data_IF_876161248516
#
_entry.id   IF_876161248516
#
_cell.length_a   1.000
_cell.length_b   1.000
_cell.length_c   1.000
_cell.angle_alpha   90.00
_cell.angle_beta   90.00
_cell.angle_gamma   90.00
#
_symmetry.space_group_name_H-M   'P 1'
#
loop_
_entity.id
_entity.type
_entity.pdbx_description
1 polymer ?
#
# COMPACT_ATOMS: atom_id res chain seq x y z
N UNK A 1 10.46 11.19 15.68
CA UNK A 1 9.85 10.31 16.00
C UNK A 1 10.01 10.11 14.48
N UNK A 2 9.90 8.90 13.78
CA UNK A 2 10.38 8.98 12.50
C UNK A 2 8.39 9.24 11.55
N UNK A 3 8.94 10.43 10.66
CA UNK A 3 8.03 10.49 9.68
C UNK A 3 7.02 9.44 9.28
N UNK A 4 5.59 9.28 9.35
CA UNK A 4 4.95 8.36 8.75
C UNK A 4 4.28 9.05 7.59
N UNK A 5 3.63 7.96 6.59
CA UNK A 5 2.76 8.18 5.79
C UNK A 5 1.01 8.37 6.53
N UNK A 6 0.61 9.56 6.05
CA UNK A 6 -0.82 9.29 6.58
C UNK A 6 -1.62 8.07 7.04
N UNK A 7 -2.99 8.14 7.25
CA UNK A 7 -3.68 6.84 7.55
C UNK A 7 -4.07 6.56 6.21
N UNK A 8 -4.31 7.66 5.58
CA UNK A 8 -5.12 7.45 3.98
C UNK A 8 -4.37 7.03 3.08
N UNK A 9 -3.24 7.05 3.51
CA UNK A 9 -1.84 6.38 2.21
C UNK A 9 -1.67 4.79 2.65
N UNK A 10 -1.71 5.13 3.94
CA UNK A 10 -1.58 3.57 4.79
C UNK A 10 -2.80 2.54 4.26
N UNK A 11 -4.10 2.92 4.75
CA UNK A 11 -5.37 2.10 4.42
C UNK A 11 -5.15 1.76 3.19
N UNK A 12 -5.17 2.94 1.42
CA UNK A 12 -4.82 2.61 1.18
C UNK A 12 -3.99 1.77 0.65
N UNK A 13 -2.78 1.93 0.84
CA UNK A 13 -1.72 1.03 0.57
C UNK A 13 -1.82 -0.71 1.18
N UNK A 14 -2.09 -1.12 2.22
CA UNK A 14 -3.06 -2.11 2.94
C UNK A 14 -4.30 -2.68 2.45
N UNK A 15 -5.35 -1.94 1.53
CA UNK A 15 -6.52 -2.30 1.02
C UNK A 15 -5.71 -3.22 -0.42
N UNK A 16 -4.96 -1.98 -1.38
CA UNK A 16 -4.05 -2.85 -2.20
C UNK A 16 -3.78 -4.03 -2.45
N UNK A 17 -3.08 -3.74 -1.33
CA UNK A 17 -2.25 -5.43 -1.23
C UNK A 17 -3.73 -6.62 -0.59
N UNK A 18 -4.61 -5.94 -0.17
CA UNK A 18 -5.65 -6.95 -0.19
C UNK A 18 -6.33 -7.52 -1.12
N UNK A 19 -6.32 -6.61 -2.11
CA UNK A 19 -6.95 -7.05 -3.48
C UNK A 19 -5.88 -7.71 -4.23
N UNK A 20 -4.07 -7.63 -4.39
CA UNK A 20 -3.71 -8.43 -4.63
C UNK A 20 -3.64 -10.21 -4.09
N UNK A 21 -3.65 -9.95 -2.54
CA UNK A 21 -3.84 -11.20 -2.63
C UNK A 21 -4.69 -11.69 -2.80
N UNK A 22 -5.93 -11.33 -3.08
CA UNK A 22 -7.31 -12.12 -3.30
C UNK A 22 -6.88 -12.35 -4.81
N UNK A 23 -6.69 -11.52 -6.02
CA UNK A 23 -6.81 -11.45 -7.43
C UNK A 23 -6.01 -12.40 -7.93
N UNK A 24 -4.10 -12.81 -7.58
CA UNK A 24 -3.55 -13.74 -7.82
C UNK A 24 -4.14 -14.78 -7.59
N UNK A 25 -4.85 -15.30 -6.55
CA UNK A 25 -4.99 -16.83 -6.28
C UNK A 25 -5.70 -16.99 -7.38
N UNK A 26 -6.38 -16.15 -7.50
CA UNK A 26 -8.04 -15.97 -7.88
C UNK A 26 -7.82 -16.53 -9.59
N UNK A 27 -6.45 -15.66 -10.05
CA UNK A 27 -6.48 -15.87 -11.21
C UNK A 27 -5.83 -17.35 -11.91
N UNK A 28 -5.06 -17.80 -10.78
CA UNK A 28 -4.84 -18.74 -10.89
C UNK A 28 -5.71 -20.34 -10.90
N UNK A 29 -6.71 -20.47 -10.38
CA UNK A 29 -8.27 -20.81 -10.07
C UNK A 29 -8.75 -20.83 -10.90
N UNK A 30 -8.59 -19.43 -11.17
CA UNK A 30 -10.01 -19.12 -13.01
C UNK A 30 -9.30 -19.68 -14.27
N UNK A 31 -8.16 -19.83 -14.42
CA UNK A 31 -7.41 -20.43 -15.70
C UNK A 31 -7.28 -22.04 -15.51
N UNK A 32 -7.47 -22.83 -13.94
CA UNK A 32 -7.51 -24.28 -14.15
C UNK A 32 -9.35 -24.39 -14.11
N UNK A 33 -10.42 -23.98 -13.87
CA UNK A 33 -11.57 -24.17 -13.92
C UNK A 33 -12.24 -24.45 -15.32
N UNK A 34 -12.91 -25.04 -15.15
CA UNK A 34 -13.54 -25.74 -16.08
C UNK A 34 -14.12 -24.94 -17.46
N UNK A 35 -13.73 -24.89 -18.81
CA UNK A 35 -14.34 -24.21 -19.55
C UNK A 35 -15.87 -24.17 -19.98
N UNK A 36 -16.57 -22.85 -19.78
CA UNK A 36 -18.34 -22.64 -20.06
C UNK A 36 -19.24 -23.25 -18.89
N UNK A 37 -18.88 -23.11 -17.35
CA UNK A 37 -18.98 -23.58 -16.33
C UNK A 37 -19.53 -22.11 -15.91
N UNK A 38 -20.75 -22.37 -14.95
CA UNK A 38 -21.11 -21.27 -14.28
C UNK A 38 -20.14 -20.35 -13.05
N UNK A 39 -19.38 -21.93 -12.59
CA UNK A 39 -17.96 -21.16 -12.13
C UNK A 39 -16.66 -20.71 -12.62
N UNK A 40 -16.51 -21.07 -13.63
CA UNK A 40 -15.61 -20.34 -14.56
C UNK A 40 -16.35 -18.62 -15.09
N UNK A 41 -17.37 -18.78 -15.15
CA UNK A 41 -17.94 -17.42 -15.18
C UNK A 41 -17.85 -16.01 -14.21
N UNK A 42 -17.95 -17.14 -13.31
CA UNK A 42 -17.86 -16.44 -12.18
C UNK A 42 -16.42 -15.37 -11.52
N UNK A 43 -15.64 -16.86 -11.33
CA UNK A 43 -14.36 -16.86 -11.32
C UNK A 43 -13.44 -15.20 -12.16
N UNK A 44 -14.01 -15.26 -13.43
CA UNK A 44 -13.51 -14.69 -14.64
C UNK A 44 -14.08 -13.11 -14.00
N UNK A 45 -15.57 -13.02 -13.73
CA UNK A 45 -16.21 -11.77 -13.58
C UNK A 45 -15.36 -11.52 -11.94
N UNK A 46 -15.17 -12.08 -11.54
CA UNK A 46 -14.55 -11.49 -10.11
C UNK A 46 -13.16 -11.51 -10.48
N UNK A 47 -12.24 -11.87 -11.04
CA UNK A 47 -11.19 -11.31 -11.80
C UNK A 47 -10.94 -10.34 -11.80
N UNK A 48 -11.89 -10.06 -12.85
CA UNK A 48 -12.26 -8.13 -13.71
C UNK A 48 -12.71 -7.21 -12.92
N UNK A 49 -13.69 -7.62 -12.13
CA UNK A 49 -14.05 -6.59 -10.66
C UNK A 49 -13.10 -6.13 -9.70
N UNK A 50 -12.62 -7.15 -9.34
CA UNK A 50 -10.77 -6.78 -8.58
C UNK A 50 -9.99 -6.20 -8.82
N UNK A 51 -9.76 -5.83 -10.64
CA UNK A 51 -8.83 -5.37 -11.39
C UNK A 51 -9.22 -3.90 -11.51
N UNK A 52 -10.95 -4.05 -11.88
CA UNK A 52 -11.35 -2.38 -11.68
C UNK A 52 -11.38 -1.61 -10.66
N UNK A 53 -11.30 -2.79 -9.37
CA UNK A 53 -11.21 -1.97 -8.25
C UNK A 53 -9.54 -1.39 -7.62
N UNK A 54 -8.95 -2.21 -8.45
CA UNK A 54 -7.21 -1.67 -8.16
C UNK A 54 -6.76 -0.64 -9.13
N UNK A 55 -7.73 -0.77 -10.32
CA UNK A 55 -6.98 0.31 -11.23
C UNK A 55 -8.05 1.89 -10.56
N UNK A 56 -9.01 1.49 -10.08
CA UNK A 56 -9.77 2.88 -9.43
C UNK A 56 -8.85 3.54 -8.17
N UNK A 57 -8.64 2.51 -7.30
CA UNK A 57 -7.70 2.94 -5.89
C UNK A 57 -6.51 3.50 -6.72
N UNK A 58 -5.57 2.41 -7.54
CA UNK A 58 -4.27 2.78 -7.99
C UNK A 58 -4.82 4.43 -8.52
N UNK A 59 -5.39 4.69 -9.33
CA UNK A 59 -5.35 6.40 -9.87
C UNK A 59 -6.02 7.29 -8.82
N UNK A 60 -6.97 7.01 -8.10
CA UNK A 60 -7.14 7.72 -6.66
C UNK A 60 -6.00 7.72 -6.41
N UNK A 61 -4.89 7.02 -5.98
CA UNK A 61 -3.27 7.08 -5.15
C UNK A 61 -2.47 8.20 -5.44
N UNK A 62 -2.39 7.98 -7.26
CA UNK A 62 -1.74 8.87 -7.73
C UNK A 62 -1.63 10.25 -7.52
N UNK A 63 -3.89 10.12 -8.38
CA UNK A 63 -4.09 11.89 -7.62
C UNK A 63 -3.64 12.42 -6.20
N UNK A 64 -4.24 11.96 -4.98
CA UNK A 64 -4.01 12.02 -4.04
C UNK A 64 -2.55 12.14 -3.53
N UNK A 65 -1.48 11.70 -4.39
CA UNK A 65 0.08 11.91 -4.15
C UNK A 65 0.37 13.37 -4.12
N UNK A 66 -0.65 14.35 -4.88
CA UNK A 66 -0.16 15.79 -4.70
C UNK A 66 -0.75 16.60 -3.95
N UNK A 67 -1.31 15.92 -3.13
CA UNK A 67 -2.09 16.46 -2.13
C UNK A 67 -1.60 15.97 -0.54
N UNK A 68 -0.56 15.02 -0.32
CA UNK A 68 -0.39 13.95 0.53
C UNK A 68 1.09 13.58 0.05
N UNK A 69 2.27 14.26 -0.07
CA UNK A 69 3.39 14.13 -0.32
C UNK A 69 3.95 12.89 0.76
N UNK A 70 4.74 12.05 0.41
CA UNK A 70 5.35 10.71 1.11
C UNK A 70 6.64 11.63 1.96
N UNK A 71 6.74 11.06 3.10
CA UNK A 71 7.20 11.31 3.92
C UNK A 71 8.97 11.32 4.05
N UNK A 72 9.96 12.14 3.79
CA UNK A 72 11.15 11.90 3.18
C UNK A 72 11.97 10.42 3.59
N UNK A 73 13.05 9.87 3.05
CA UNK A 73 13.58 9.41 3.82
C UNK A 73 14.72 9.40 4.95
N UNK A 74 14.64 8.32 5.57
CA UNK A 74 15.86 8.43 6.54
C UNK A 74 17.21 8.54 5.95
N UNK A 75 18.45 9.50 6.59
CA UNK A 75 19.40 9.60 6.14
C UNK A 75 20.41 8.57 6.26
N UNK A 76 19.77 7.83 6.36
CA UNK A 76 20.50 6.22 6.78
C UNK A 76 19.82 5.40 5.60
N UNK A 77 19.03 5.62 5.02
CA UNK A 77 19.41 5.00 3.72
C UNK A 77 19.69 5.84 2.64
N UNK A 78 20.72 5.05 2.74
CA UNK A 78 21.85 4.95 0.90
C UNK A 78 21.15 5.84 -0.04
N UNK A 79 21.72 6.60 -0.64
CA UNK A 79 21.23 7.25 -1.78
C UNK A 79 20.64 6.31 -2.97
N UNK A 80 21.05 5.34 -3.32
CA UNK A 80 20.84 4.13 -4.42
C UNK A 80 20.21 3.45 -3.54
N UNK A 81 19.60 3.03 -2.55
CA UNK A 81 18.41 2.84 -1.71
C UNK A 81 16.83 3.44 -2.15
N UNK A 82 17.55 4.71 -1.92
CA UNK A 82 16.03 5.47 -1.79
C UNK A 82 15.76 6.00 -3.46
N UNK A 83 16.68 6.05 -4.26
CA UNK A 83 16.48 5.94 -5.89
C UNK A 83 15.94 4.51 -6.40
N UNK A 84 16.16 3.28 -5.75
CA UNK A 84 15.88 2.31 -6.36
C UNK A 84 14.79 2.20 -5.63
N UNK A 85 13.97 2.54 -4.51
CA UNK A 85 12.68 2.51 -3.72
C UNK A 85 11.85 3.44 -4.29
N UNK A 86 12.01 4.54 -5.08
CA UNK A 86 11.85 5.65 -5.67
C UNK A 86 11.07 4.91 -7.26
N UNK A 87 11.92 4.48 -7.96
CA UNK A 87 11.96 3.35 -9.00
C UNK A 87 11.08 2.67 -9.19
N UNK A 88 11.20 1.34 -8.20
CA UNK A 88 9.98 0.26 -7.59
C UNK A 88 8.79 0.97 -7.27
N UNK A 89 8.55 2.27 -6.80
CA UNK A 89 7.56 2.54 -6.74
C UNK A 89 6.12 3.15 -7.85
N UNK A 90 7.32 3.62 -8.55
CA UNK A 90 6.77 4.20 -9.84
C UNK A 90 6.28 2.97 -10.83
N UNK A 91 6.92 1.73 -10.44
CA UNK A 91 6.98 1.03 -11.14
C UNK A 91 5.60 -0.06 -11.35
N UNK A 92 5.62 0.29 -9.77
CA UNK A 92 4.69 -0.55 -9.45
C UNK A 92 2.99 0.21 -9.64
N UNK A 93 3.24 1.26 -9.93
CA UNK A 93 1.99 2.08 -10.25
C UNK A 93 1.30 2.41 -11.82
N UNK A 94 2.66 2.26 -12.49
CA UNK A 94 2.72 1.83 -14.20
C UNK A 94 2.05 0.44 -14.23
N UNK A 95 2.74 -0.85 -13.12
CA UNK A 95 1.92 -2.10 -13.77
C UNK A 95 0.49 -2.00 -13.06
N UNK A 96 0.27 -1.23 -12.14
CA UNK A 96 -1.23 -1.62 -11.47
C UNK A 96 -2.35 -0.88 -12.26
N UNK A 97 -1.94 0.03 -13.30
CA UNK A 97 -2.30 0.58 -14.00
C UNK A 97 -2.90 -0.54 -15.64
N UNK A 98 -1.35 -0.79 -16.06
CA UNK A 98 -1.43 -1.73 -17.05
C UNK A 98 -2.17 -3.41 -17.22
N UNK A 99 -1.47 -3.81 -16.09
CA UNK A 99 -2.77 -5.10 -15.78
C UNK A 99 -3.90 -4.79 -16.07
N UNK A 100 -4.98 -3.86 -15.18
CA UNK A 100 -6.47 -3.93 -15.35
C UNK A 100 -6.62 -3.95 -17.21
N UNK A 101 -5.90 -2.39 -17.74
CA UNK A 101 -6.23 -1.81 -18.72
C UNK A 101 -6.00 -2.63 -19.78
N UNK A 102 -4.64 -3.57 -19.55
CA UNK A 102 -4.83 -4.68 -20.72
C UNK A 102 -5.38 -5.78 -20.60
N UNK A 103 -6.16 -6.41 -19.51
CA UNK A 103 -6.66 -7.60 -19.28
C UNK A 103 -8.48 -6.88 -19.71
N UNK A 104 -8.69 -5.59 -18.99
CA UNK A 104 -9.71 -5.22 -19.87
C UNK A 104 -10.29 -4.91 -21.80
N UNK A 105 -9.22 -4.09 -22.05
CA UNK A 105 -8.94 -4.53 -23.33
C UNK A 105 -9.06 -6.23 -24.27
N UNK A 106 -8.58 -6.86 -23.69
CA UNK A 106 -8.60 -7.98 -24.48
C UNK A 106 -9.80 -8.59 -23.80
N UNK A 107 -10.56 -8.74 -23.31
CA UNK A 107 -11.65 -8.76 -23.19
C UNK A 107 -12.87 -8.41 -23.77
N UNK A 108 -12.50 -7.22 -23.84
CA UNK A 108 -13.46 -5.73 -24.72
C UNK A 108 -13.60 -6.33 -26.19
N UNK A 109 -12.18 -6.63 -27.09
CA UNK A 109 -12.30 -7.12 -27.92
C UNK A 109 -12.49 -7.90 -28.21
N UNK A 110 -12.50 -9.31 -27.24
CA UNK A 110 -12.91 -10.44 -27.32
C UNK A 110 -14.08 -10.67 -26.91
N UNK A 111 -15.42 -9.12 -27.15
CA UNK A 111 -17.06 -9.16 -26.73
C UNK A 111 -17.05 -10.09 -25.71
N UNK A 112 -16.52 -9.59 -24.67
CA UNK A 112 -17.04 -10.14 -23.36
C UNK A 112 -17.17 -9.20 -22.09
N UNK A 113 -18.36 -8.52 -22.03
CA UNK A 113 -18.92 -7.70 -20.90
C UNK A 113 -18.13 -7.99 -19.96
N UNK A 114 -17.98 -7.03 -19.30
CA UNK A 114 -17.36 -6.93 -17.58
C UNK A 114 -18.79 -6.47 -17.21
N UNK A 115 -19.10 -7.16 -15.79
CA UNK A 115 -20.20 -7.08 -14.92
C UNK A 115 -19.44 -6.77 -13.50
N UNK A 116 -19.36 -5.40 -13.29
CA UNK A 116 -18.93 -5.08 -11.89
C UNK A 116 -19.80 -5.70 -10.56
N UNK A 117 -19.13 -6.43 -9.92
CA UNK A 117 -19.72 -7.57 -8.73
C UNK A 117 -20.94 -8.27 -9.36
N UNK A 118 -20.70 -8.34 -10.60
CA UNK A 118 -22.24 -9.32 -11.36
C UNK A 118 -23.25 -8.69 -11.50
N UNK A 119 -23.49 -7.46 -11.21
CA UNK A 119 -24.54 -6.73 -11.03
C UNK A 119 -24.35 -5.28 -12.30
N UNK A 120 -23.38 -4.34 -12.48
CA UNK A 120 -23.26 -3.39 -13.17
C UNK A 120 -22.60 -3.53 -14.56
N UNK A 121 -23.51 -3.88 -15.73
CA UNK A 121 -22.72 -4.30 -16.88
C UNK A 121 -21.77 -2.46 -17.21
N UNK A 122 -20.03 -3.39 -18.30
CA UNK A 122 -19.65 -2.16 -18.35
C UNK A 122 -19.92 -1.52 -19.74
N UNK A 123 -19.56 -0.36 -20.19
CA UNK A 123 -19.93 -0.08 -21.78
C UNK A 123 -19.30 -0.87 -22.34
N UNK A 124 -19.29 -1.50 -23.84
CA UNK A 124 -18.48 -2.19 -24.43
C UNK A 124 -18.22 -0.75 -25.69
N UNK A 125 -17.12 -0.49 -25.59
CA UNK A 125 -16.43 0.54 -26.10
C UNK A 125 -16.10 0.77 -27.63
N UNK A 126 -15.30 -0.96 -28.03
CA UNK A 126 -15.08 -1.62 -29.07
C UNK A 126 -15.85 -2.23 -29.33
N UNK A 127 -15.59 -2.54 -31.15
CA UNK A 127 -15.99 -3.66 -31.88
C UNK A 127 -15.36 -5.41 -31.62
N UNK A 128 -16.08 -5.85 -31.68
CA UNK A 128 -14.88 -7.35 -31.87
C UNK A 128 -14.12 -7.39 -32.71
N UNK A 129 -12.75 -7.67 -31.96
CA UNK A 129 -11.06 -7.81 -33.03
C UNK A 129 -10.56 -8.52 -32.32
N UNK A 130 -10.34 -10.08 -32.98
CA UNK A 130 -9.67 -10.92 -32.70
C UNK A 130 -8.25 -10.81 -32.08
N UNK A 131 -7.72 -10.56 -33.09
CA UNK A 131 -6.58 -10.04 -33.22
C UNK A 131 -5.57 -9.00 -32.22
N UNK A 132 -6.71 -7.73 -31.78
CA UNK A 132 -6.27 -6.85 -30.15
C UNK A 132 -6.52 -8.00 -29.38
N UNK A 133 -7.56 -8.12 -29.46
CA UNK A 133 -7.99 -9.53 -28.01
C UNK A 133 -6.50 -10.50 -27.91
N UNK A 134 -6.22 -10.82 -29.19
CA UNK A 134 -5.13 -11.95 -28.57
C UNK A 134 -3.85 -11.11 -28.20
N UNK A 135 -3.78 -9.94 -28.90
CA UNK A 135 -2.29 -8.90 -28.50
C UNK A 135 -2.47 -8.31 -27.06
N UNK A 136 -3.60 -8.08 -26.56
CA UNK A 136 -3.77 -7.31 -25.24
C UNK A 136 -3.84 -8.70 -24.01
N UNK A 137 -4.52 -9.75 -24.41
CA UNK A 137 -4.07 -11.24 -23.49
C UNK A 137 -2.93 -11.61 -23.17
N UNK A 138 -2.20 -11.47 -24.38
CA UNK A 138 -0.84 -11.60 -24.75
C UNK A 138 0.14 -10.62 -23.49
N UNK A 139 -0.41 -9.38 -23.84
CA UNK A 139 0.28 -7.88 -22.70
C UNK A 139 -0.02 -8.62 -21.07
N UNK A 140 -1.28 -9.05 -20.90
CA UNK A 140 -1.64 -9.30 -20.00
C UNK A 140 -1.26 -10.26 -18.95
N UNK A 141 -0.73 -11.44 -19.81
CA UNK A 141 -0.51 -12.97 -19.55
C UNK A 141 0.76 -12.63 -19.25
N UNK A 142 1.69 -11.95 -19.95
CA UNK A 142 2.82 -11.83 -19.75
C UNK A 142 3.51 -10.95 -18.55
N UNK A 143 2.89 -9.52 -18.76
CA UNK A 143 2.85 -8.42 -17.57
C UNK A 143 2.63 -9.31 -15.74
N UNK A 144 1.88 -10.19 -15.67
CA UNK A 144 1.87 -11.21 -15.05
C UNK A 144 3.70 -11.37 -13.71
N UNK A 145 3.98 -11.56 -15.31
CA UNK A 145 5.88 -12.12 -14.43
C UNK A 145 6.38 -10.74 -13.77
N UNK A 146 6.06 -9.62 -14.54
CA UNK A 146 6.36 -8.44 -14.33
C UNK A 146 6.16 -8.70 -12.56
N UNK A 147 4.46 -8.25 -12.39
CA UNK A 147 4.34 -8.19 -11.39
C UNK A 147 4.85 -9.57 -10.05
N UNK A 148 4.93 -10.37 -10.27
CA UNK A 148 5.53 -11.63 -9.48
C UNK A 148 6.63 -10.93 -9.25
N UNK A 149 7.50 -10.75 -10.28
CA UNK A 149 8.92 -10.37 -9.92
C UNK A 149 9.11 -9.10 -9.27
N UNK A 150 8.49 -7.80 -9.27
CA UNK A 150 8.26 -6.61 -8.56
C UNK A 150 7.88 -7.22 -6.95
N UNK A 151 6.57 -8.13 -7.01
CA UNK A 151 6.28 -8.55 -5.61
C UNK A 151 7.44 -8.83 -4.87
N UNK A 152 8.70 -10.02 -5.57
CA UNK A 152 9.44 -10.36 -5.08
C UNK A 152 10.80 -9.21 -4.64
N UNK A 153 10.83 -8.55 -5.37
CA UNK A 153 11.65 -7.53 -5.32
C UNK A 153 11.52 -6.90 -3.80
N UNK A 154 9.99 -6.31 -3.95
CA UNK A 154 9.43 -4.97 -2.99
C UNK A 154 9.56 -5.90 -1.37
N UNK A 155 8.86 -7.47 -1.35
CA UNK A 155 8.54 -8.04 -0.08
C UNK A 155 10.66 -8.21 0.12
N UNK A 156 11.19 -8.80 -0.71
CA UNK A 156 12.58 -8.80 -0.66
C UNK A 156 13.49 -7.72 0.21
N UNK A 157 13.23 -6.42 -0.77
CA UNK A 157 13.74 -5.15 0.18
C UNK A 157 13.03 -4.82 1.69
N UNK A 158 11.80 -4.77 1.60
CA UNK A 158 11.19 -4.55 3.26
C UNK A 158 12.06 -5.83 4.06
N UNK A 159 11.96 -7.09 3.99
CA UNK A 159 12.91 -7.96 4.75
C UNK A 159 14.06 -7.62 4.88
N UNK A 160 14.90 -6.79 4.11
CA UNK A 160 16.45 -6.34 4.50
C UNK A 160 16.48 -5.43 5.18
N UNK A 161 15.70 -4.53 4.78
CA UNK A 161 15.52 -2.97 5.75
C UNK A 161 14.70 -3.52 7.18
N UNK A 162 13.74 -3.85 6.92
CA UNK A 162 13.45 -4.73 8.53
C UNK A 162 14.23 -5.76 9.15
N UNK A 163 15.16 -6.52 8.51
CA UNK A 163 16.61 -7.28 9.60
C UNK A 163 17.99 -6.89 9.77
N UNK A 164 18.14 -6.12 8.78
CA UNK A 164 19.68 -6.01 8.43
C UNK A 164 19.38 -4.13 8.40
N UNK A 165 18.57 -3.28 8.15
CA UNK A 165 18.80 -2.09 7.90
C UNK A 165 18.47 -1.12 9.68
N UNK A 166 17.41 -1.96 9.95
CA UNK A 166 16.93 -1.73 11.35
C UNK A 166 16.22 0.17 11.14
N UNK A 167 16.32 0.78 9.83
CA UNK A 167 15.65 1.85 9.77
C UNK A 167 14.56 2.46 10.31
N UNK A 168 13.16 1.47 10.05
CA UNK A 168 11.80 1.70 10.67
C UNK A 168 11.04 1.78 9.21
N UNK A 169 11.82 1.70 8.19
CA UNK A 169 10.66 2.26 6.91
C UNK A 169 9.34 1.28 6.71
N UNK A 170 9.82 -0.33 7.55
CA UNK A 170 8.14 -0.89 7.62
C UNK A 170 7.56 -0.03 8.48
N UNK A 171 7.90 0.32 9.36
CA UNK A 171 7.13 0.96 11.25
C UNK A 171 6.14 2.54 10.04
N UNK A 172 6.79 2.81 9.16
CA UNK A 172 6.22 3.88 8.42
C UNK A 172 4.87 3.68 7.77
N UNK A 173 4.79 2.30 7.33
CA UNK A 173 3.10 1.63 6.22
C UNK A 173 2.67 1.38 7.53
N UNK A 174 2.83 1.08 8.86
CA UNK A 174 2.19 0.05 9.62
C UNK A 174 1.26 1.12 10.36
N UNK A 175 -0.11 1.05 10.81
CA UNK A 175 -1.06 2.19 12.20
C UNK A 175 -0.17 2.50 13.14
N UNK A 176 -0.14 3.18 13.58
CA UNK A 176 0.22 4.19 14.65
C UNK A 176 -0.38 2.40 15.80
N UNK A 177 0.44 2.04 16.64
CA UNK A 177 -0.19 1.46 17.94
C UNK A 177 -0.36 3.00 19.02
N UNK A 178 -1.45 3.05 19.35
CA UNK A 178 -1.73 4.02 20.62
C UNK A 178 -1.56 3.60 21.75
N UNK A 179 0.10 3.50 21.84
CA UNK A 179 0.98 3.35 23.22
C UNK A 179 0.73 4.93 23.33
N UNK A 180 -0.50 5.17 23.98
CA UNK A 180 -0.14 6.96 24.70
C UNK A 180 1.38 6.46 25.34
N UNK A 181 2.01 7.25 25.56
CA UNK A 181 3.36 7.42 26.43
C UNK A 181 2.37 8.07 27.42
N UNK A 182 2.39 6.78 28.63
CA UNK A 182 1.96 7.55 29.84
C UNK A 182 2.51 8.55 30.31
N UNK A 183 1.56 9.57 30.48
CA UNK A 183 2.03 10.97 30.79
C UNK A 183 3.02 10.77 31.99
N UNK A 184 4.58 11.28 32.12
CA UNK A 184 5.44 10.88 33.55
C UNK A 184 4.14 11.68 34.28
N UNK A 185 3.79 10.40 35.61
CA UNK A 185 2.92 10.92 36.54
C UNK A 185 3.66 12.19 37.13
N UNK A 186 2.96 13.49 37.20
CA UNK A 186 3.37 15.15 37.81
C UNK A 186 3.87 14.82 39.02
N UNK A 187 5.31 14.29 39.40
CA UNK A 187 5.78 14.13 41.09
C UNK A 187 5.17 15.37 41.57
N UNK A 188 4.29 15.27 42.78
CA UNK A 188 3.84 15.73 43.52
C UNK A 188 4.93 16.79 43.81
N UNK A 189 4.55 18.09 44.09
CA UNK A 189 5.51 19.38 44.52
C UNK A 189 5.97 18.82 46.02
N UNK A 190 7.51 18.73 46.02
CA UNK A 190 8.11 18.56 46.71
C UNK A 190 7.79 19.42 48.43
N UNK A 191 7.29 18.95 49.17
CA UNK A 191 6.80 19.79 50.02
C UNK A 191 8.31 20.69 50.45
N UNK A 192 8.05 21.82 50.79
CA UNK A 192 9.15 22.97 50.83
C UNK A 192 9.78 22.76 52.38
N UNK A 193 10.95 22.55 52.69
CA UNK A 193 11.60 22.73 53.93
C UNK A 193 10.99 23.34 54.72
N UNK A 194 10.74 23.33 56.01
CA UNK A 194 10.82 25.02 56.35
C UNK A 194 12.05 25.42 56.55
N UNK A 195 12.48 26.53 56.24
CA UNK A 195 13.78 27.27 56.48
C UNK A 195 14.32 27.40 57.68
N UNK A 196 15.39 27.56 58.95
CA UNK A 196 15.84 27.73 59.88
C UNK A 196 15.65 28.95 60.20
N UNK A 197 14.43 28.99 61.61
CA UNK A 197 14.17 30.55 61.88
C UNK A 197 15.04 31.43 62.36
N UNK A 198 14.63 32.90 62.25
CA UNK A 198 16.09 33.65 62.43
C UNK A 198 16.45 33.62 63.96
N UNK A 199 17.83 33.14 64.27
CA UNK A 199 18.59 32.95 65.14
C UNK A 199 18.35 34.57 65.83
N UNK A 200 18.20 35.25 67.36
CA UNK A 200 18.14 36.15 68.45
C UNK A 200 19.43 36.43 68.24
N UNK A 201 19.53 37.15 68.56
CA UNK A 201 20.80 38.17 68.51
C UNK A 201 21.04 37.91 69.97
N UNK A 202 22.86 37.73 69.96
CA UNK A 202 23.47 37.44 71.30
C UNK A 202 23.61 39.38 72.12
N UNK A 203 22.75 39.69 72.94
CA UNK A 203 23.52 40.93 73.74
C UNK A 203 24.67 40.14 74.41
N UNK A 204 25.71 41.38 73.96
CA UNK A 204 27.15 40.89 75.12
C UNK A 204 27.14 41.74 75.96
N UNK A 205 28.25 41.28 77.32
CA UNK A 205 28.42 41.90 78.60
C UNK A 205 29.81 41.83 78.28
N UNK A 206 30.54 42.56 78.62
CA UNK A 206 31.96 42.83 79.15
C UNK A 206 32.94 42.64 78.57
#
# INVERSE_FOLDING_TARGET
MQARYSRLNQALHWFTVACMFAILPLAWVMVNAKPGTPLSGALFNWHKTLGAVVLIVTAFRIVWRFFDAPPAYPPRVAAVDGALAHFVYWLFFALLIFMPVTGYLGSAYGGHVLKLFDLVPTPQPVAKDKQLSDFFNALHLGGQWAVYALIALHLGGVVIHAIWGRDGLLGRMLPATSVEPAEPRATAPSASRPGPGPHAPYAGAR
#
